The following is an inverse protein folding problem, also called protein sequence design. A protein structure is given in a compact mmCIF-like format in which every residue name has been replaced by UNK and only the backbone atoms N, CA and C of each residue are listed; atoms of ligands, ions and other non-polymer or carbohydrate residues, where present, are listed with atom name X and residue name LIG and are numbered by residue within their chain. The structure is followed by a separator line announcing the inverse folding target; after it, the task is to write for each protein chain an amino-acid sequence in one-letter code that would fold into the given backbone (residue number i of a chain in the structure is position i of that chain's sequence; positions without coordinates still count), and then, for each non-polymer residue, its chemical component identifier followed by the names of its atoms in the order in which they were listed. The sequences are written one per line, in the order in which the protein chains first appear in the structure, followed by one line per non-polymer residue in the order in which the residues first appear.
data_IF_774681911742
#
_entry.id   IF_774681911742
#
_cell.length_a   1.000
_cell.length_b   1.000
_cell.length_c   1.000
_cell.angle_alpha   90.00
_cell.angle_beta   90.00
_cell.angle_gamma   90.00
#
_symmetry.space_group_name_H-M   'P 1'
#
loop_
_entity.id
_entity.type
_entity.pdbx_description
1 polymer ?
#
# COMPACT_ATOMS: atom_id res chain seq x y z
N UNK A 1 -7.81 5.57 28.49
CA UNK A 1 -7.52 6.81 28.58
C UNK A 1 -9.20 7.88 27.88
N UNK A 2 -9.26 8.92 28.50
CA UNK A 2 -9.76 9.70 27.76
C UNK A 2 -10.08 9.74 26.38
N UNK A 3 -11.02 9.61 25.12
CA UNK A 3 -10.86 10.20 24.12
C UNK A 3 -10.14 11.25 23.94
N UNK A 4 -9.09 11.40 23.15
CA UNK A 4 -8.16 13.04 23.05
C UNK A 4 -8.73 13.43 22.15
N UNK A 5 -10.10 13.80 22.56
CA UNK A 5 -10.34 14.69 20.82
C UNK A 5 -9.96 16.25 21.17
N UNK A 6 -9.51 16.96 20.01
CA UNK A 6 -8.13 17.95 19.84
C UNK A 6 -7.11 17.95 19.70
N UNK A 7 -6.52 16.54 19.62
CA UNK A 7 -5.16 16.17 20.13
C UNK A 7 -4.84 16.21 18.44
N UNK A 8 -3.59 16.96 18.30
CA UNK A 8 -2.46 17.23 17.51
C UNK A 8 -1.65 16.18 16.95
N UNK A 9 -1.87 15.47 15.79
CA UNK A 9 -1.64 14.22 15.62
C UNK A 9 -0.69 14.70 14.04
N UNK A 10 0.45 13.62 13.90
CA UNK A 10 1.54 14.19 13.30
C UNK A 10 1.35 12.88 12.03
N UNK A 11 1.49 12.86 11.27
CA UNK A 11 1.15 11.77 9.87
C UNK A 11 2.76 11.64 9.12
N UNK A 12 4.07 10.73 9.21
CA UNK A 12 4.89 10.75 9.26
C UNK A 12 4.32 10.13 7.43
N UNK A 13 4.17 10.44 6.25
CA UNK A 13 4.23 9.53 5.12
C UNK A 13 2.78 9.65 4.37
N UNK A 14 3.14 10.23 3.14
CA UNK A 14 2.08 10.71 2.31
C UNK A 14 1.50 9.38 1.54
N UNK A 15 1.95 8.38 1.74
CA UNK A 15 1.43 6.90 0.48
C UNK A 15 -0.28 6.62 0.88
N UNK A 16 -0.47 5.57 0.27
CA UNK A 16 -1.36 5.21 0.23
C UNK A 16 -1.86 4.96 2.44
N UNK A 17 -1.66 4.11 3.28
CA UNK A 17 -1.72 4.46 3.82
C UNK A 17 -1.71 5.60 5.16
N UNK A 18 -0.71 6.55 4.61
CA UNK A 18 -0.73 7.53 5.58
C UNK A 18 -2.16 8.88 5.12
N UNK A 19 -2.27 8.85 4.37
CA UNK A 19 -3.12 9.48 3.43
C UNK A 19 -4.59 9.49 3.29
N UNK A 20 -5.08 7.91 3.77
CA UNK A 20 -6.13 7.37 3.89
C UNK A 20 -6.49 7.82 5.62
N UNK A 21 -4.92 7.25 6.57
CA UNK A 21 -5.09 7.18 7.72
C UNK A 21 -5.52 9.09 8.19
N UNK A 22 -4.73 10.08 7.16
CA UNK A 22 -5.06 11.63 7.46
C UNK A 22 -6.49 12.14 7.27
N UNK A 23 -7.19 11.12 5.86
CA UNK A 23 -8.74 11.65 6.06
C UNK A 23 -9.44 11.06 6.84
N UNK A 24 -9.47 10.12 7.79
CA UNK A 24 -10.11 9.67 8.36
C UNK A 24 -9.68 10.33 9.85
N UNK A 25 -8.85 10.78 10.02
CA UNK A 25 -8.29 11.18 11.29
C UNK A 25 -8.91 12.43 11.50
N UNK A 26 -8.75 13.03 10.29
CA UNK A 26 -9.48 14.89 9.96
C UNK A 26 -10.84 14.86 10.29
N UNK A 27 -11.10 13.81 9.31
CA UNK A 27 -13.03 13.82 9.10
C UNK A 27 -13.37 13.48 10.78
N UNK A 28 -12.48 13.25 11.74
CA UNK A 28 -13.09 12.39 13.15
C UNK A 28 -12.50 13.71 14.21
N UNK A 29 -12.32 14.89 13.36
CA UNK A 29 -12.16 16.26 13.79
C UNK A 29 -10.77 16.33 14.79
N UNK A 30 -10.00 15.41 14.62
CA UNK A 30 -8.47 15.35 15.09
C UNK A 30 -7.70 16.49 14.33
N UNK A 31 -6.95 17.48 15.06
CA UNK A 31 -5.73 18.36 14.25
C UNK A 31 -4.76 17.93 13.53
N UNK A 32 -4.69 17.42 12.36
CA UNK A 32 -3.50 16.31 11.66
C UNK A 32 -3.08 17.31 10.61
N UNK A 33 -1.59 16.80 10.95
CA UNK A 33 -0.54 17.23 9.92
C UNK A 33 0.18 16.44 9.19
N UNK A 34 0.24 15.81 7.75
CA UNK A 34 1.08 15.08 7.37
C UNK A 34 2.31 15.45 6.97
N UNK A 35 2.96 14.59 7.24
CA UNK A 35 4.90 15.08 6.71
C UNK A 35 5.42 13.96 6.07
N UNK A 36 6.03 14.33 4.38
CA UNK A 36 6.38 13.41 3.60
C UNK A 36 7.47 14.88 2.51
N UNK A 37 8.66 14.19 3.06
CA UNK A 37 9.43 15.03 1.74
C UNK A 37 9.92 14.52 0.05
N UNK A 38 9.17 13.60 -0.42
CA UNK A 38 8.35 13.54 -1.34
C UNK A 38 7.42 14.26 -2.27
N UNK A 39 7.50 14.61 -3.39
CA UNK A 39 6.67 14.87 -3.88
C UNK A 39 5.89 14.27 -3.95
N UNK A 40 4.10 15.28 -4.03
CA UNK A 40 3.08 14.11 -4.13
C UNK A 40 2.81 13.30 -5.16
N UNK A 41 2.53 11.90 -4.98
CA UNK A 41 3.00 10.88 -5.92
C UNK A 41 3.83 10.57 -6.37
N UNK A 42 5.29 10.75 -5.70
CA UNK A 42 6.44 10.63 -5.75
C UNK A 42 6.93 9.24 -5.18
N UNK A 43 5.86 8.18 -4.35
CA UNK A 43 6.74 7.22 -3.78
C UNK A 43 5.91 5.97 -4.19
N UNK A 44 6.00 4.66 -3.49
CA UNK A 44 5.77 3.48 -3.78
C UNK A 44 4.55 3.34 -3.96
N UNK A 45 3.45 4.21 -3.41
CA UNK A 45 1.78 4.06 -4.12
C UNK A 45 1.39 5.00 -5.11
N UNK A 46 2.36 5.52 -5.28
CA UNK A 46 1.81 6.57 -6.81
C UNK A 46 2.26 5.75 -7.98
N UNK A 47 3.48 5.25 -7.94
CA UNK A 47 4.32 4.26 -8.82
C UNK A 47 3.20 2.94 -9.24
N UNK A 48 2.75 2.46 -7.76
CA UNK A 48 2.01 1.19 -8.12
C UNK A 48 1.12 1.35 -9.18
N UNK A 49 0.66 0.06 -9.31
CA UNK A 49 -0.61 -0.27 -10.63
C UNK A 49 -2.01 0.00 -10.05
N UNK A 50 -2.38 0.13 -8.74
CA UNK A 50 -3.05 0.66 -7.97
C UNK A 50 -4.24 -0.82 -7.84
N UNK A 51 -3.78 -2.34 -8.32
CA UNK A 51 -4.69 -3.45 -7.58
C UNK A 51 -5.27 -3.37 -6.58
N UNK A 52 -6.20 -3.92 -5.94
CA UNK A 52 -7.18 -4.32 -4.83
C UNK A 52 -7.45 -5.56 -4.71
N UNK A 53 -6.29 -6.68 -5.04
CA UNK A 53 -6.20 -8.10 -5.73
C UNK A 53 -6.15 -8.92 -4.92
N UNK A 54 -7.48 -9.54 -3.53
CA UNK A 54 -6.81 -10.41 -2.92
C UNK A 54 -6.62 -11.35 -3.14
N UNK A 55 -7.47 -11.90 -4.16
CA UNK A 55 -7.80 -13.45 -4.85
C UNK A 55 -5.35 -13.44 -5.71
N UNK A 56 -5.74 -12.93 -6.54
CA UNK A 56 -4.04 -12.50 -7.35
C UNK A 56 -2.70 -12.75 -6.67
N UNK A 57 -3.31 -11.80 -4.96
CA UNK A 57 -2.24 -11.58 -3.95
C UNK A 57 -2.10 -13.28 -3.18
N UNK A 58 -2.80 -13.71 -2.59
CA UNK A 58 -2.98 -15.02 -2.32
C UNK A 58 -2.88 -16.22 -3.41
N UNK A 59 -2.71 -16.09 -4.89
CA UNK A 59 -2.33 -17.05 -5.60
C UNK A 59 -1.09 -16.67 -5.81
N UNK A 60 -0.05 -15.56 -6.45
CA UNK A 60 0.52 -15.49 -6.76
C UNK A 60 2.26 -15.30 -5.61
N UNK A 61 1.85 -14.84 -4.57
CA UNK A 61 2.73 -14.46 -3.24
C UNK A 61 2.66 -15.42 -2.44
N UNK A 62 3.66 -15.81 -2.17
CA UNK A 62 3.24 -17.00 -1.12
C UNK A 62 3.12 -16.66 0.58
N UNK A 63 3.86 -15.39 0.16
CA UNK A 63 3.75 -14.53 1.70
C UNK A 63 2.19 -14.10 1.79
N UNK A 64 1.18 -13.86 1.03
CA UNK A 64 0.32 -13.34 1.31
C UNK A 64 -0.62 -14.31 1.20
N UNK A 65 -0.73 -16.12 1.03
CA UNK A 65 -1.31 -17.17 0.48
C UNK A 65 -2.20 -17.46 1.67
N UNK A 66 -2.07 -17.26 3.04
CA UNK A 66 -2.69 -17.39 4.02
C UNK A 66 -3.63 -16.18 4.71
N UNK A 67 -3.79 -14.75 3.80
CA UNK A 67 -4.31 -14.14 4.57
C UNK A 67 -5.71 -13.62 3.56
N UNK A 68 -5.72 -14.37 2.80
CA UNK A 68 -7.63 -14.15 1.42
C UNK A 68 -8.20 -13.76 2.20
N UNK A 69 -8.72 -14.15 3.60
CA UNK A 69 -10.15 -13.58 4.01
C UNK A 69 -9.91 -12.28 4.30
N UNK A 70 -9.09 -11.66 5.50
CA UNK A 70 -8.00 -10.77 5.74
C UNK A 70 -8.32 -9.68 4.39
N UNK A 71 -8.17 -9.77 3.18
CA UNK A 71 -7.36 -9.19 2.15
C UNK A 71 -9.06 -8.52 1.66
N UNK A 72 -9.91 -9.62 1.04
CA UNK A 72 -11.23 -9.65 0.94
C UNK A 72 -12.07 -8.81 1.93
N UNK A 73 -12.05 -8.70 3.31
CA UNK A 73 -12.50 -7.46 4.35
C UNK A 73 -11.81 -6.14 4.05
N UNK A 74 -10.91 -6.37 3.59
CA UNK A 74 -10.03 -5.02 3.13
C UNK A 74 -10.80 -4.62 1.72
N UNK A 75 -10.96 -5.31 0.97
CA UNK A 75 -11.04 -4.97 -1.04
C UNK A 75 -12.96 -4.47 0.04
N UNK A 76 -13.68 -5.11 0.81
CA UNK A 76 -14.90 -5.04 0.79
C UNK A 76 -14.79 -3.35 1.10
N UNK A 77 -14.20 -2.75 1.98
CA UNK A 77 -14.45 -1.24 2.22
C UNK A 77 -14.24 -0.63 1.50
N UNK A 78 -13.70 -0.79 0.52
CA UNK A 78 -13.57 -0.05 -0.71
C UNK A 78 -14.70 0.73 -1.91
N UNK A 79 -15.43 -0.04 -1.91
CA UNK A 79 -16.98 0.47 -2.17
C UNK A 79 -17.01 1.88 -1.89
N UNK A 80 -17.31 2.24 -0.38
CA UNK A 80 -18.20 3.00 0.22
C UNK A 80 -16.78 4.18 0.75
N UNK A 81 -15.65 3.87 0.33
CA UNK A 81 -14.65 4.39 0.80
C UNK A 81 -14.35 5.27 -0.35
N UNK A 82 -14.23 4.42 -1.37
CA UNK A 82 -14.39 5.16 -3.17
C UNK A 82 -15.47 5.90 -3.34
N UNK A 83 -16.78 5.78 -3.11
CA UNK A 83 -17.38 6.86 -3.50
C UNK A 83 -17.67 8.16 -2.14
N UNK A 84 -17.28 7.99 -1.44
CA UNK A 84 -17.32 9.05 -0.02
C UNK A 84 -15.80 9.96 -0.45
N UNK A 85 -15.30 9.31 -1.24
CA UNK A 85 -13.55 10.08 -1.91
C UNK A 85 -13.75 10.48 -3.42
N UNK A 86 -14.64 10.17 -4.17
CA UNK A 86 -14.97 10.02 -5.63
C UNK A 86 -13.56 9.56 -6.13
N UNK A 87 -13.33 8.46 -5.95
CA UNK A 87 -12.09 7.60 -6.32
C UNK A 87 -12.93 6.92 -7.11
N UNK A 88 -12.44 6.80 -9.31
CA UNK A 88 -13.03 5.82 -9.38
C UNK A 88 -12.39 4.09 -8.99
N UNK A 89 -13.77 3.59 -9.03
CA UNK A 89 -13.14 2.08 -8.82
C UNK A 89 -13.86 1.19 -10.09
N UNK A 90 -12.78 0.47 -10.50
CA UNK A 90 -13.03 -0.17 -11.42
C UNK A 90 -12.98 -1.67 -11.17
N UNK A 91 -14.11 -2.13 -11.61
CA UNK A 91 -14.55 -3.88 -10.97
C UNK A 91 -14.61 -4.65 -12.62
N UNK A 92 -14.22 -4.40 -12.94
CA UNK A 92 -13.70 -5.29 -14.51
C UNK A 92 -12.87 -6.71 -14.30
N UNK A 93 -12.65 -7.14 -13.12
CA UNK A 93 -12.02 -8.24 -12.44
C UNK A 93 -10.11 -8.12 -13.53
N UNK A 94 -9.65 -9.80 -13.71
CA UNK A 94 -8.71 -10.14 -14.30
C UNK A 94 -8.83 -11.37 -14.71
N UNK A 95 -8.09 -11.02 -15.61
CA UNK A 95 -8.15 -12.52 -16.70
C UNK A 95 -6.90 -13.25 -16.62
N UNK A 96 -6.78 -14.06 -16.79
CA UNK A 96 -5.85 -15.32 -16.79
C UNK A 96 -5.31 -15.89 -18.18
N UNK A 97 -4.28 -15.15 -18.18
CA UNK A 97 -4.00 -15.73 -19.81
C UNK A 97 -2.68 -16.30 -19.73
N UNK A 98 -1.94 -17.19 -20.81
CA UNK A 98 -0.65 -17.67 -20.55
C UNK A 98 -0.76 -19.26 -21.01
N UNK A 99 -0.03 -20.12 -21.14
CA UNK A 99 1.01 -21.26 -21.24
C UNK A 99 -0.42 -22.54 -20.98
N UNK A 100 -0.83 -23.11 -21.50
CA UNK A 100 -2.02 -24.21 -21.07
C UNK A 100 -1.03 -24.64 -19.65
N UNK A 101 -0.33 -25.22 -19.63
CA UNK A 101 0.52 -25.69 -18.88
C UNK A 101 0.77 -24.67 -17.26
N UNK A 102 0.53 -22.87 -17.99
CA UNK A 102 0.77 -22.40 -16.56
C UNK A 102 -0.76 -22.16 -15.85
N UNK A 103 -2.01 -21.91 -17.03
CA UNK A 103 -3.43 -22.26 -16.59
C UNK A 103 -3.48 -23.30 -15.71
N UNK A 104 -3.23 -24.53 -15.95
CA UNK A 104 -3.55 -25.27 -15.28
C UNK A 104 -3.14 -25.65 -13.85
N UNK A 105 -1.82 -24.93 -13.88
CA UNK A 105 -1.03 -24.87 -12.51
C UNK A 105 -2.29 -23.78 -12.12
N UNK A 106 -2.83 -22.49 -12.54
CA UNK A 106 -3.17 -21.32 -11.69
C UNK A 106 -4.96 -22.14 -11.44
N UNK A 107 -5.88 -22.92 -12.08
CA UNK A 107 -6.44 -23.75 -11.91
C UNK A 107 -6.17 -24.64 -10.58
N UNK A 108 -5.23 -25.03 -10.60
CA UNK A 108 -5.21 -26.26 -9.21
C UNK A 108 -5.29 -25.37 -7.98
N UNK A 109 -4.32 -24.15 -7.98
CA UNK A 109 -3.84 -22.99 -6.96
C UNK A 109 -5.23 -22.60 -6.70
N UNK A 110 -6.29 -22.14 -7.41
CA UNK A 110 -7.86 -21.65 -7.45
C UNK A 110 -8.59 -22.58 -6.34
N UNK A 111 -8.38 -24.03 -6.85
CA UNK A 111 -9.18 -24.78 -6.09
C UNK A 111 -8.84 -24.89 -4.79
N UNK A 112 -7.46 -25.12 -4.31
CA UNK A 112 -6.84 -24.94 -3.51
C UNK A 112 -7.21 -24.12 -1.93
N UNK A 113 -7.50 -22.68 -2.84
CA UNK A 113 -8.08 -21.73 -2.26
C UNK A 113 -9.86 -21.85 -2.15
N UNK A 114 -10.23 -22.83 -2.81
CA UNK A 114 -12.33 -23.30 -2.63
C UNK A 114 -12.73 -22.21 -3.23
N UNK A 115 -11.70 -21.73 -4.30
CA UNK A 115 -12.04 -21.05 -5.39
C UNK A 115 -12.39 -21.66 -7.00
N UNK A 116 -13.17 -21.11 -7.43
CA UNK A 116 -13.74 -22.44 -8.87
C UNK A 116 -12.36 -21.76 -9.95
N UNK A 117 -12.37 -23.18 -10.90
CA UNK A 117 -11.22 -22.79 -11.74
C UNK A 117 -11.32 -21.96 -12.70
N UNK A 118 -11.66 -20.93 -13.20
CA UNK A 118 -12.07 -20.14 -14.35
C UNK A 118 -11.03 -18.96 -14.81
N UNK A 119 -11.22 -19.08 -16.14
CA UNK A 119 -10.25 -18.13 -16.65
C UNK A 119 -10.06 -17.20 -16.61
N UNK A 120 -10.93 -15.78 -15.01
CA UNK A 120 -10.83 -15.19 -14.92
C UNK A 120 -11.24 -14.94 -13.52
N UNK A 121 -11.05 -13.69 -12.93
CA UNK A 121 -11.19 -13.96 -11.18
C UNK A 121 -12.42 -12.60 -11.32
N UNK A 122 -13.10 -12.13 -10.85
CA UNK A 122 -14.31 -10.80 -10.70
C UNK A 122 -14.20 -10.28 -9.65
N UNK A 123 -13.53 -10.81 -8.36
CA UNK A 123 -13.60 -10.56 -6.89
C UNK A 123 -12.22 -9.68 -6.68
N UNK A 124 -11.24 -9.36 -7.40
CA UNK A 124 -10.10 -8.21 -7.69
C UNK A 124 -10.49 -7.14 -8.62
N UNK A 125 -10.19 -6.03 -8.24
CA UNK A 125 -10.22 -4.69 -8.51
C UNK A 125 -9.08 -3.82 -8.72
N UNK A 126 -9.80 -2.71 -9.21
CA UNK A 126 -8.56 -1.60 -9.20
C UNK A 126 -8.91 -0.24 -8.75
N UNK A 127 -7.92 0.50 -8.71
CA UNK A 127 -8.01 2.14 -9.03
C UNK A 127 -6.97 2.67 -9.85
N UNK A 128 -7.01 3.76 -10.36
CA UNK A 128 -5.90 4.97 -10.42
C UNK A 128 -5.11 5.40 -9.28
N UNK A 129 -3.65 5.36 -9.33
CA UNK A 129 -3.11 5.09 -8.32
C UNK A 129 -2.53 6.60 -7.86
N UNK A 130 -1.97 7.24 -8.88
CA UNK A 130 -1.59 8.37 -8.53
C UNK A 130 -2.98 9.43 -8.46
N UNK A 131 -4.66 9.49 -9.56
CA UNK A 131 -5.75 10.22 -8.80
C UNK A 131 -5.90 9.92 -7.74
N UNK A 132 -6.19 8.74 -7.11
CA UNK A 132 -6.42 8.20 -5.64
C UNK A 132 -5.61 9.32 -4.59
N UNK A 133 -4.20 8.96 -4.86
CA UNK A 133 -3.75 10.04 -4.02
C UNK A 133 -4.23 11.33 -4.13
N UNK A 134 -4.30 11.71 -5.06
CA UNK A 134 -4.72 13.36 -4.92
C UNK A 134 -6.26 13.51 -4.40
N UNK A 135 -6.85 12.16 -4.13
CA UNK A 135 -7.94 12.48 -4.19
C UNK A 135 -8.60 12.59 -2.47
N UNK A 136 -7.40 11.67 -2.21
CA UNK A 136 -7.36 11.51 -0.69
C UNK A 136 -6.87 12.63 0.29
N UNK A 137 -5.67 13.34 -0.91
CA UNK A 137 -4.73 15.02 -0.43
C UNK A 137 -6.26 15.74 0.02
N UNK A 138 -6.43 15.72 -0.67
CA UNK A 138 -7.68 17.13 -1.08
C UNK A 138 -8.44 16.56 -0.25
N UNK A 139 -9.18 15.71 -0.41
CA UNK A 139 -10.28 14.97 1.18
C UNK A 139 -9.95 15.48 2.53
N UNK A 140 -8.52 14.96 3.01
CA UNK A 140 -7.52 15.53 3.88
C UNK A 140 -7.81 17.02 4.28
N UNK A 141 -7.20 17.77 3.18
CA UNK A 141 -7.03 19.01 3.37
C UNK A 141 -8.66 19.60 3.56
N UNK A 142 -9.69 19.18 3.01
CA UNK A 142 -10.98 20.06 3.28
C UNK A 142 -11.49 19.86 4.26
N UNK A 143 -10.69 18.40 4.82
CA UNK A 143 -11.51 18.01 6.64
C UNK A 143 -10.44 19.04 7.62
N UNK A 144 -9.82 19.72 6.74
CA UNK A 144 -8.79 20.55 7.81
C UNK A 144 -7.34 20.44 8.20
N UNK A 145 -6.56 18.65 7.49
CA UNK A 145 -5.60 18.24 7.45
C UNK A 145 -4.38 19.21 6.58
N UNK A 146 -3.21 19.65 7.45
CA UNK A 146 -2.00 20.24 6.57
C UNK A 146 -1.11 18.95 6.53
N UNK A 147 -0.23 19.49 5.10
CA UNK A 147 0.55 18.74 4.40
C UNK A 147 1.70 19.45 4.48
N UNK A 148 2.97 19.64 4.86
CA UNK A 148 4.09 19.94 4.75
C UNK A 148 5.23 19.03 4.20
N UNK A 149 5.94 19.64 3.16
CA UNK A 149 7.46 18.97 2.43
C UNK A 149 8.51 18.63 3.22
N UNK A 150 8.39 17.83 4.52
CA UNK A 150 9.34 17.79 5.43
C UNK A 150 9.18 16.42 5.93
N UNK A 151 11.13 16.14 6.33
CA UNK A 151 10.74 15.07 6.99
C UNK A 151 10.94 14.76 8.57
N UNK A 152 9.85 14.15 9.62
CA UNK A 152 9.71 13.70 10.98
C UNK A 152 11.54 12.56 11.26
N UNK A 153 12.07 13.94 12.01
CA UNK A 153 13.78 13.20 12.27
C UNK A 153 13.51 12.16 14.29
N UNK A 154 13.04 13.25 14.72
CA UNK A 154 12.54 12.72 15.96
C UNK A 154 10.62 12.60 16.70
N UNK A 155 11.00 11.93 17.67
CA UNK A 155 9.25 12.39 18.13
C UNK A 155 9.67 11.97 19.58
N UNK A 156 8.89 13.21 20.31
CA UNK A 156 8.33 12.49 22.19
C UNK A 156 7.15 13.35 22.01
N UNK A 157 6.08 12.83 23.22
CA UNK A 157 5.14 13.28 22.98
C UNK A 157 5.41 14.82 23.49
N UNK A 158 4.58 15.80 22.85
CA UNK A 158 4.48 16.88 22.73
C UNK A 158 6.16 17.63 22.25
N UNK A 159 7.04 16.98 21.23
CA UNK A 159 7.85 17.61 21.10
C UNK A 159 8.39 16.87 19.73
N UNK A 160 8.02 17.19 18.22
CA UNK A 160 8.43 16.69 16.83
C UNK A 160 9.51 17.50 16.26
N UNK A 161 10.31 16.88 16.03
CA UNK A 161 11.49 17.48 15.47
C UNK A 161 11.53 17.16 13.83
N UNK A 162 11.49 18.17 13.00
CA UNK A 162 11.92 17.91 11.62
C UNK A 162 13.29 18.22 10.93
N UNK A 163 13.65 17.31 9.60
CA UNK A 163 14.81 17.46 9.29
C UNK A 163 15.62 19.00 8.67
N UNK A 164 14.81 20.13 9.15
CA UNK A 164 14.99 21.21 8.37
C UNK A 164 15.41 21.87 9.75
N UNK A 165 15.41 21.40 11.12
CA UNK A 165 15.99 21.99 12.29
C UNK A 165 14.03 22.38 13.15
N UNK A 166 13.19 22.61 12.49
CA UNK A 166 12.37 23.21 13.03
C UNK A 166 11.85 22.11 14.41
N UNK A 167 10.78 22.08 15.29
CA UNK A 167 10.61 21.86 16.49
C UNK A 167 9.14 22.21 16.61
N UNK A 168 8.51 21.25 16.69
CA UNK A 168 6.70 21.40 16.69
C UNK A 168 6.37 20.55 17.66
N UNK A 169 5.24 21.27 18.26
CA UNK A 169 4.38 20.33 19.41
C UNK A 169 3.40 19.33 18.94
N UNK A 170 3.29 18.03 19.19
CA UNK A 170 2.38 17.05 18.14
C UNK A 170 2.02 16.00 19.89
N UNK A 171 1.06 15.57 19.89
CA UNK A 171 0.73 14.79 20.87
C UNK A 171 0.88 13.19 20.59
N UNK A 172 0.70 12.98 19.37
CA UNK A 172 0.66 11.84 18.82
C UNK A 172 1.48 11.79 17.12
N UNK A 173 2.31 10.82 17.06
CA UNK A 173 2.94 10.54 15.64
C UNK A 173 2.18 9.04 15.32
N UNK A 174 2.20 8.99 13.62
CA UNK A 174 1.54 8.06 12.98
C UNK A 174 2.14 7.68 12.07
N UNK A 175 3.31 6.59 12.20
CA UNK A 175 4.43 6.54 11.73
C UNK A 175 3.65 5.39 10.08
N UNK A 176 4.11 6.45 8.82
CA UNK A 176 3.32 5.50 7.31
C UNK A 176 4.21 6.03 6.62
N UNK A 177 5.71 5.59 6.91
CA UNK A 177 7.32 6.43 6.59
C UNK A 177 7.63 5.34 5.41
N UNK A 178 6.36 3.98 4.73
CA UNK A 178 7.19 3.30 3.82
C UNK A 178 8.49 2.93 4.22
N UNK A 179 9.34 2.67 3.36
CA UNK A 179 10.94 2.45 3.45
C UNK A 179 11.48 3.94 4.78
N UNK A 180 11.05 4.99 4.98
CA UNK A 180 12.02 5.51 5.52
C UNK A 180 12.28 5.32 7.00
N UNK A 181 11.56 4.73 7.78
CA UNK A 181 12.12 4.82 9.21
C UNK A 181 12.04 3.39 9.80
N UNK A 182 13.27 2.41 8.86
CA UNK A 182 13.58 1.20 8.83
C UNK A 182 14.59 0.72 10.24
N UNK A 183 15.25 2.14 10.61
CA UNK A 183 16.34 2.37 11.32
C UNK A 183 15.86 1.76 13.28
N UNK A 184 14.36 1.74 13.65
CA UNK A 184 13.77 1.91 14.80
C UNK A 184 14.18 2.99 15.58
N UNK A 185 14.54 4.33 15.00
CA UNK A 185 14.91 5.65 15.41
C UNK A 185 13.44 6.12 15.95
N UNK A 186 12.17 6.20 15.04
CA UNK A 186 11.17 6.29 16.07
C UNK A 186 10.10 5.29 16.61
N UNK A 187 10.42 4.05 16.04
CA UNK A 187 9.94 3.10 16.74
C UNK A 187 10.40 1.96 16.37
N UNK A 188 11.06 0.93 17.26
CA UNK A 188 12.00 0.13 17.26
C UNK A 188 11.75 -1.25 16.71
N UNK A 189 10.15 -1.40 16.64
CA UNK A 189 9.67 -2.00 15.63
C UNK A 189 9.66 -2.26 14.40
N UNK A 190 9.87 -0.89 13.71
CA UNK A 190 10.17 -0.63 12.04
C UNK A 190 11.63 -1.66 11.81
N UNK A 191 12.57 -2.31 12.92
CA UNK A 191 13.36 -2.82 12.38
C UNK A 191 13.26 -4.12 11.88
N UNK A 192 11.86 -4.99 12.05
CA UNK A 192 11.58 -5.43 11.19
C UNK A 192 11.48 -5.74 9.72
N UNK A 193 11.27 -4.50 9.29
CA UNK A 193 10.79 -4.00 7.51
C UNK A 193 11.98 -4.46 7.23
N UNK A 194 11.77 -5.04 5.80
CA UNK A 194 12.47 -5.24 4.49
C UNK A 194 12.31 -4.25 3.61
N UNK A 195 12.88 -3.66 2.69
CA UNK A 195 12.43 -3.03 1.84
C UNK A 195 12.37 -3.84 0.40
N UNK A 196 11.72 -3.36 -0.19
CA UNK A 196 11.53 -4.54 -1.36
C UNK A 196 11.43 -3.65 -2.76
N UNK A 197 12.74 -3.50 -3.65
CA UNK A 197 12.82 -2.69 -4.65
C UNK A 197 11.20 -3.09 -6.01
N UNK A 198 10.50 -2.56 -6.52
CA UNK A 198 10.04 -2.83 -7.80
C UNK A 198 9.51 -1.69 -8.86
N UNK A 199 9.70 -2.52 -10.07
CA UNK A 199 9.99 -1.62 -11.00
C UNK A 199 8.88 -1.67 -11.95
N UNK A 200 8.04 -0.93 -12.49
CA UNK A 200 6.75 -1.20 -13.33
C UNK A 200 7.26 -0.32 -14.78
N UNK A 201 6.71 -1.04 -15.96
CA UNK A 201 7.14 -0.09 -17.20
C UNK A 201 5.74 0.77 -17.17
N UNK A 202 5.45 1.87 -18.13
CA UNK A 202 4.41 2.49 -18.57
C UNK A 202 4.22 3.34 -19.88
N UNK A 203 3.35 2.54 -20.62
CA UNK A 203 3.41 3.08 -22.31
C UNK A 203 1.96 3.35 -22.33
N UNK A 204 1.64 3.39 -23.80
CA UNK A 204 0.56 4.01 -24.12
C UNK A 204 -0.41 3.19 -23.68
N UNK A 205 -1.83 4.14 -23.52
CA UNK A 205 -2.89 3.51 -22.66
C UNK A 205 -3.57 2.53 -23.91
N UNK A 206 -4.10 1.16 -23.11
CA UNK A 206 -5.01 -0.42 -23.99
C UNK A 206 -5.91 0.08 -24.26
N UNK A 207 -6.56 0.18 -25.47
CA UNK A 207 -7.87 0.23 -25.59
C UNK A 207 -8.87 -1.23 -25.58
N UNK A 208 -9.76 -0.83 -25.37
CA UNK A 208 -10.88 -2.52 -25.62
C UNK A 208 -11.48 -2.69 -23.96
N UNK A 209 -11.02 -4.11 -23.83
CA UNK A 209 -11.06 -4.55 -22.34
C UNK A 209 -10.80 -3.66 -20.90
N UNK A 210 -11.66 -3.24 -20.12
CA UNK A 210 -10.89 -2.77 -19.00
C UNK A 210 -10.31 -3.78 -18.03
N UNK A 211 -10.27 -5.38 -18.01
CA UNK A 211 -9.52 -5.66 -17.38
C UNK A 211 -8.51 -6.10 -16.87
N UNK A 212 -8.13 -6.58 -16.13
CA UNK A 212 -6.37 -7.04 -15.46
C UNK A 212 -6.20 -8.01 -16.40
N UNK A 213 -5.17 -8.13 -16.96
CA UNK A 213 -4.62 -9.11 -17.28
C UNK A 213 -3.63 -10.00 -17.21
N UNK A 214 -3.54 -10.70 -16.34
CA UNK A 214 -2.36 -11.37 -15.38
C UNK A 214 -2.20 -12.96 -16.13
N UNK A 215 -0.61 -12.42 -16.09
CA UNK A 215 0.27 -13.69 -16.98
C UNK A 215 1.09 -14.35 -15.97
N UNK A 216 2.29 -15.39 -17.31
CA UNK A 216 3.23 -15.79 -16.27
C UNK A 216 4.44 -14.36 -15.94
N UNK A 217 4.68 -14.18 -14.79
CA UNK A 217 5.86 -13.44 -14.40
C UNK A 217 5.38 -11.73 -14.31
N UNK A 218 4.19 -11.37 -15.16
CA UNK A 218 3.60 -10.23 -15.67
C UNK A 218 2.32 -9.98 -15.20
N UNK A 219 1.70 -9.13 -15.04
CA UNK A 219 0.50 -7.95 -15.22
C UNK A 219 0.41 -7.34 -15.86
N UNK A 220 -0.87 -6.48 -17.05
CA UNK A 220 -1.40 -5.80 -17.22
C UNK A 220 -2.69 -4.83 -17.23
N UNK A 221 -2.12 -3.49 -16.32
CA UNK A 221 -3.03 -3.00 -15.59
C UNK A 221 -3.59 -2.09 -17.10
N UNK A 222 -4.78 -1.66 -17.24
CA UNK A 222 -5.63 -0.73 -18.48
C UNK A 222 -5.67 0.42 -17.14
N UNK A 223 -4.95 1.34 -17.28
CA UNK A 223 -4.83 3.13 -16.82
C UNK A 223 -4.47 3.56 -18.15
N UNK A 224 -4.64 5.42 -17.79
CA UNK A 224 -4.11 6.18 -18.44
C UNK A 224 -2.73 5.73 -19.14
N UNK A 225 -2.00 5.57 -18.68
CA UNK A 225 -0.97 4.98 -19.50
C UNK A 225 -0.78 3.09 -18.57
N UNK A 226 -0.56 2.63 -19.61
CA UNK A 226 -0.79 0.89 -19.13
C UNK A 226 0.27 0.56 -18.44
N UNK A 227 0.01 0.15 -17.10
CA UNK A 227 1.16 -0.59 -16.49
C UNK A 227 1.14 -1.80 -16.56
N UNK A 228 2.23 -1.97 -16.40
CA UNK A 228 3.16 -3.70 -16.84
C UNK A 228 4.11 -3.68 -15.78
N UNK A 229 3.80 -4.78 -14.87
CA UNK A 229 4.31 -4.86 -13.18
C UNK A 229 4.53 -5.98 -13.50
N UNK A 230 5.34 -6.57 -12.03
CA UNK A 230 6.13 -6.03 -11.32
C UNK A 230 7.54 -6.69 -11.06
N UNK A 231 9.04 -5.86 -11.27
CA UNK A 231 9.98 -6.89 -9.94
C UNK A 231 9.59 -7.03 -9.08
N UNK A 232 10.44 -7.54 -8.26
CA UNK A 232 9.95 -7.72 -6.55
C UNK A 232 11.52 -8.21 -6.54
N UNK A 233 12.51 -7.47 -6.05
CA UNK A 233 14.49 -7.64 -5.53
C UNK A 233 14.04 -7.05 -3.76
N UNK A 234 14.32 -7.76 -3.04
CA UNK A 234 14.25 -7.85 -1.61
C UNK A 234 15.22 -7.55 -0.69
N UNK A 235 15.41 -7.02 -0.16
CA UNK A 235 16.16 -6.08 0.54
C UNK A 235 17.12 -4.95 -0.22
N UNK A 236 16.46 -4.68 -1.65
CA UNK A 236 17.11 -3.45 -2.71
C UNK A 236 16.12 -2.58 -1.51
N UNK A 237 16.78 -1.03 -1.66
CA UNK A 237 16.00 0.48 -1.45
C UNK A 237 16.70 0.96 -2.65
N UNK A 238 17.15 0.95 -3.52
CA UNK A 238 18.20 2.01 -4.36
C UNK A 238 16.88 2.00 -5.31
N UNK A 239 16.28 3.08 -6.04
CA UNK A 239 15.80 4.01 -6.49
C UNK A 239 15.57 4.16 -8.17
N UNK A 240 17.35 3.50 -8.45
CA UNK A 240 17.61 3.08 -9.79
C UNK A 240 17.12 2.39 -10.76
N UNK A 241 16.52 2.54 -11.85
CA UNK A 241 16.05 0.58 -12.64
C UNK A 241 17.42 0.08 -12.69
N UNK A 242 17.11 -1.27 -12.82
CA UNK A 242 17.69 -2.30 -13.37
C UNK A 242 17.51 -2.49 -14.44
N UNK A 243 18.62 -2.92 -14.93
CA UNK A 243 17.85 -2.90 -16.78
C UNK A 243 18.02 -4.35 -17.28
N UNK A 244 18.57 -5.46 -16.65
CA UNK A 244 17.91 -6.85 -16.38
C UNK A 244 16.80 -6.81 -16.09
N UNK A 245 16.48 -6.56 -15.13
CA UNK A 245 15.07 -6.83 -14.72
C UNK A 245 14.04 -6.39 -15.36
N UNK A 246 14.48 -4.96 -16.25
CA UNK A 246 13.35 -4.32 -17.17
C UNK A 246 13.06 -5.14 -18.21
N UNK A 247 14.65 -5.80 -19.20
CA UNK A 247 14.30 -6.68 -19.85
C UNK A 247 13.77 -7.94 -19.52
N UNK A 248 13.72 -8.39 -18.26
CA UNK A 248 13.03 -10.00 -18.26
C UNK A 248 11.14 -9.30 -18.31
N UNK A 249 11.17 -7.89 -17.65
CA UNK A 249 9.34 -7.60 -17.35
C UNK A 249 9.35 -6.98 -18.74
N UNK A 250 9.91 -6.89 -19.52
CA UNK A 250 9.53 -6.50 -21.18
C UNK A 250 9.11 -8.20 -21.97
N UNK A 251 10.34 -8.45 -22.28
CA UNK A 251 9.80 -10.38 -22.49
C UNK A 251 8.66 -10.73 -22.27
N UNK A 252 8.72 -10.67 -20.65
CA UNK A 252 7.20 -11.47 -20.03
C UNK A 252 6.08 -10.89 -20.73
N UNK A 253 5.97 -9.06 -20.57
CA UNK A 253 5.01 -8.40 -21.32
C UNK A 253 4.62 -8.84 -22.98
N UNK A 254 5.79 -8.75 -23.55
CA UNK A 254 6.13 -9.49 -25.25
C UNK A 254 5.24 -10.57 -25.15
N UNK A 255 5.42 -11.59 -24.68
CA UNK A 255 4.91 -12.65 -24.97
C UNK A 255 3.13 -13.39 -24.96
N UNK A 256 2.59 -12.23 -23.70
CA UNK A 256 1.54 -11.82 -23.55
C UNK A 256 0.54 -10.92 -24.99
N UNK A 257 1.49 -10.10 -25.21
CA UNK A 257 1.08 -8.47 -26.06
C UNK A 257 2.21 -8.20 -27.10
N UNK A 258 2.35 -9.12 -27.97
CA UNK A 258 3.46 -8.70 -29.04
C UNK A 258 3.20 -7.79 -29.37
N UNK A 259 2.05 -7.21 -29.57
CA UNK A 259 1.84 -5.82 -30.21
C UNK A 259 1.68 -4.40 -29.30
N UNK A 260 2.20 -4.62 -28.55
CA UNK A 260 2.68 -3.84 -27.10
C UNK A 260 4.37 -2.57 -27.61
N UNK A 261 4.21 -1.58 -28.00
CA UNK A 261 5.19 -0.69 -27.92
C UNK A 261 5.80 -0.96 -26.50
N UNK A 262 6.96 -1.37 -26.50
CA UNK A 262 7.72 -1.84 -25.05
C UNK A 262 8.99 -0.86 -25.17
N UNK A 263 9.75 -0.81 -25.94
CA UNK A 263 10.84 0.34 -26.47
C UNK A 263 10.35 1.61 -26.14
N UNK A 264 9.27 2.46 -26.73
CA UNK A 264 8.89 3.71 -26.07
C UNK A 264 8.54 3.62 -24.27
N UNK A 265 8.38 2.61 -23.96
CA UNK A 265 7.67 2.27 -22.18
C UNK A 265 9.15 2.69 -21.43
N UNK A 266 8.57 3.87 -20.60
CA UNK A 266 9.11 4.69 -19.20
C UNK A 266 9.07 3.67 -18.13
N UNK A 267 10.14 3.57 -17.49
CA UNK A 267 10.30 2.71 -16.44
C UNK A 267 10.07 3.13 -14.91
N UNK A 268 9.43 3.36 -14.20
CA UNK A 268 8.86 4.05 -12.84
C UNK A 268 9.14 2.69 -11.82
N UNK A 269 10.31 3.25 -11.09
CA UNK A 269 10.59 2.74 -9.51
C UNK A 269 10.44 2.84 -8.04
N UNK A 270 9.74 1.82 -7.51
CA UNK A 270 9.35 1.88 -5.95
C UNK A 270 9.69 1.87 -4.95
N UNK A 271 10.15 1.66 -3.91
CA UNK A 271 10.55 1.27 -2.45
C UNK A 271 9.55 0.93 -1.59
N UNK A 272 9.05 -0.28 -1.92
CA UNK A 272 7.79 -1.16 -0.97
C UNK A 272 8.86 -1.54 0.30
N UNK A 273 8.22 -1.45 1.61
CA UNK A 273 8.70 -2.40 2.41
C UNK A 273 7.54 -3.75 3.55
N UNK A 274 8.35 -4.69 3.83
CA UNK A 274 7.38 -5.97 4.09
C UNK A 274 7.80 -6.64 5.69
N UNK A 275 6.86 -6.74 6.46
CA UNK A 275 7.30 -7.58 7.73
C UNK A 275 8.15 -8.89 7.03
N UNK A 276 8.05 -9.98 8.11
CA UNK A 276 8.52 -11.28 7.44
C UNK A 276 6.71 -11.91 7.38
N UNK A 277 5.93 -11.85 7.88
CA UNK A 277 4.78 -12.30 7.80
C UNK A 277 3.91 -11.87 6.43
N UNK A 278 4.44 -10.72 5.76
CA UNK A 278 3.68 -9.92 4.69
C UNK A 278 2.83 -8.95 5.07
N UNK A 279 1.98 -8.76 6.61
CA UNK A 279 1.00 -7.95 7.29
C UNK A 279 1.59 -6.54 7.52
N UNK A 280 1.19 -5.53 7.70
CA UNK A 280 1.51 -4.43 8.08
C UNK A 280 1.31 -4.30 9.28
N UNK A 281 2.99 -3.39 10.27
CA UNK A 281 2.31 -2.95 11.87
C UNK A 281 1.24 -2.23 11.83
N UNK A 282 0.16 -2.56 12.36
CA UNK A 282 -1.00 -1.51 13.19
C UNK A 282 -1.14 -1.77 14.64
N UNK A 283 -0.90 -0.64 14.93
CA UNK A 283 -0.92 -0.19 16.72
C UNK A 283 -0.18 0.65 17.19
N UNK A 284 0.00 0.62 18.65
CA UNK A 284 0.80 1.49 19.56
C UNK A 284 2.38 0.99 19.45
N UNK A 285 3.51 1.24 19.09
CA UNK A 285 4.43 1.19 19.39
C UNK A 285 5.17 1.06 20.94
N UNK A 286 6.12 0.80 21.09
CA UNK A 286 6.74 0.59 22.77
C UNK A 286 7.22 2.26 22.75
N UNK A 287 7.40 3.09 21.64
CA UNK A 287 8.09 4.20 21.74
C UNK A 287 6.85 4.90 21.83
N UNK A 288 7.06 6.39 23.57
CA UNK A 288 5.34 6.48 23.65
C UNK A 288 4.97 7.65 22.59
N UNK A 289 3.63 7.42 22.11
CA UNK A 289 3.09 8.29 21.51
C UNK A 289 2.75 8.12 20.28
N UNK A 290 3.65 6.75 19.69
CA UNK A 290 3.71 6.32 18.78
C UNK A 290 3.15 4.94 18.17
N UNK A 291 2.40 5.35 17.29
CA UNK A 291 1.45 4.53 16.29
C UNK A 291 1.86 4.49 15.38
N UNK A 292 1.96 2.71 15.05
CA UNK A 292 2.29 2.34 13.32
C UNK A 292 1.18 2.04 12.08
N UNK A 293 1.16 2.25 11.28
CA UNK A 293 0.81 2.21 10.19
C UNK A 293 1.70 1.41 9.18
N UNK A 294 2.37 0.37 8.83
CA UNK A 294 3.79 0.49 8.00
C UNK A 294 3.96 -0.88 7.80
N UNK A 295 4.55 -1.32 6.26
CA UNK A 295 5.05 -2.45 6.12
C UNK A 295 3.90 -3.23 5.24
N UNK A 296 3.05 -2.77 4.87
CA UNK A 296 1.98 -3.52 4.10
C UNK A 296 2.19 -3.85 2.64
N UNK A 297 3.73 -4.45 2.69
CA UNK A 297 4.40 -5.22 1.30
C UNK A 297 3.57 -4.51 -0.26
N UNK A 298 2.96 -4.84 -0.59
CA UNK A 298 2.12 -4.92 -1.92
C UNK A 298 1.15 -4.60 -1.74
N UNK A 299 0.24 -4.56 -0.58
CA UNK A 299 -1.10 -4.16 -0.37
C UNK A 299 -1.16 -3.13 0.28
N UNK A 300 -0.39 -2.04 0.00
CA UNK A 300 -0.86 -0.65 0.48
C UNK A 300 -1.99 0.23 0.06
N UNK A 301 -2.46 0.16 -1.11
CA UNK A 301 -3.58 0.32 -1.46
C UNK A 301 -4.64 -0.69 -1.43
N UNK A 302 -4.77 -1.74 -1.27
CA UNK A 302 -5.91 -2.87 -1.10
C UNK A 302 -6.28 -2.49 0.74
N UNK A 303 -5.26 -2.42 1.32
CA UNK A 303 -5.41 -2.26 2.97
C UNK A 303 -6.10 -0.91 3.80
N UNK A 304 -5.23 0.19 2.50
CA UNK A 304 -5.67 1.46 3.33
C UNK A 304 -7.05 1.66 3.70
N UNK A 305 -8.49 1.54 3.20
CA UNK A 305 -9.22 1.54 4.26
C UNK A 305 -9.29 1.03 5.79
N UNK A 306 -8.70 -0.27 5.68
CA UNK A 306 -9.16 -0.85 6.62
C UNK A 306 -7.96 -0.50 7.62
N UNK A 307 -6.50 -0.19 7.53
CA UNK A 307 -5.37 0.39 8.26
C UNK A 307 -5.94 2.01 8.85
N UNK A 308 -6.94 2.80 8.17
CA UNK A 308 -7.28 4.05 7.90
C UNK A 308 -8.17 3.93 9.59
N UNK A 309 -9.13 2.72 9.42
CA UNK A 309 -10.29 2.51 10.27
C UNK A 309 -9.43 1.79 11.78
N UNK A 310 -8.48 1.01 11.53
CA UNK A 310 -7.80 0.66 12.89
C UNK A 310 -7.01 2.14 13.51
N UNK A 311 -6.56 2.53 12.85
CA UNK A 311 -5.71 3.49 13.45
C UNK A 311 -6.58 4.85 13.94
N UNK A 312 -7.55 5.05 13.48
CA UNK A 312 -8.75 6.00 14.42
C UNK A 312 -9.68 4.97 15.44
N UNK A 313 -9.57 3.82 15.44
CA UNK A 313 -10.16 2.95 16.46
C UNK A 313 -8.65 2.86 17.77
N UNK A 314 -7.73 2.65 17.51
CA UNK A 314 -6.78 2.55 18.32
C UNK A 314 -6.36 4.03 19.37
N UNK A 315 -7.06 5.14 18.18
CA UNK A 315 -7.05 6.77 19.24
C UNK A 315 -7.90 6.81 20.06
N UNK A 316 -9.07 6.43 19.57
CA UNK A 316 -10.21 6.62 20.39
C UNK A 316 -10.37 5.68 21.54
N UNK A 317 -9.59 4.62 21.89
CA UNK A 317 -9.79 3.38 22.47
C UNK A 317 -10.49 2.63 22.25
N UNK A 318 -10.97 2.36 20.87
CA UNK A 318 -11.88 1.59 20.46
C UNK A 318 -11.73 0.08 19.75
N UNK A 319 -12.45 -0.70 19.81
CA UNK A 319 -12.22 -2.24 19.12
C UNK A 319 -11.50 -1.80 17.33
N UNK A 320 -10.21 -2.43 17.42
CA UNK A 320 -9.78 -1.59 16.02
C UNK A 320 -10.37 -2.93 15.26
N UNK A 321 -11.07 -4.31 15.58
CA UNK A 321 -11.60 -5.05 14.67
C UNK A 321 -10.55 -6.55 14.52
N UNK A 322 -11.49 -7.17 13.91
CA UNK A 322 -11.03 -8.40 14.02
C UNK A 322 -9.71 -8.99 13.45
N UNK A 323 -9.00 -7.68 13.01
CA UNK A 323 -7.72 -8.48 11.99
C UNK A 323 -6.56 -8.01 12.98
N UNK A 324 -6.70 -7.20 14.02
CA UNK A 324 -5.86 -6.06 15.20
C UNK A 324 -5.00 -7.34 15.26
N UNK A 325 -5.31 -8.43 16.24
CA UNK A 325 -4.42 -9.58 16.44
C UNK A 325 -3.25 -9.77 15.26
N UNK A 326 -3.15 -10.18 14.06
CA UNK A 326 -2.79 -10.27 12.93
C UNK A 326 -1.84 -9.32 12.32
N UNK A 327 -2.38 -8.09 12.82
CA UNK A 327 -1.59 -6.80 12.39
C UNK A 327 -1.10 -5.94 13.26
N UNK A 328 -0.86 -6.75 14.41
CA UNK A 328 0.03 -6.56 15.60
C UNK A 328 1.08 -5.51 15.74
N UNK A 329 1.34 -4.24 15.78
CA UNK A 329 2.61 -3.86 16.02
C UNK A 329 3.50 -4.40 16.55
N UNK A 330 3.20 -5.38 17.72
CA UNK A 330 4.18 -6.13 18.56
C UNK A 330 3.93 -7.56 18.53
N UNK A 331 3.85 -8.04 17.43
CA UNK A 331 3.35 -9.55 17.21
C UNK A 331 5.19 -10.18 16.64
N UNK A 332 6.02 -9.61 16.47
CA UNK A 332 7.38 -9.88 16.34
C UNK A 332 8.09 -9.85 17.21
N UNK A 333 7.58 -9.32 18.51
CA UNK A 333 8.44 -9.14 20.12
C UNK A 333 8.77 -10.74 20.36
N UNK A 334 9.63 -11.28 21.08
CA UNK A 334 9.67 -12.32 22.08
C UNK A 334 8.87 -12.05 23.15
N UNK A 335 8.11 -13.07 23.57
CA UNK A 335 7.92 -12.81 25.19
C UNK A 335 8.86 -12.26 26.01
N UNK A 336 8.66 -11.31 27.17
CA UNK A 336 9.21 -11.16 27.86
C UNK A 336 8.98 -12.07 28.88
N UNK A 337 10.34 -13.00 29.27
CA UNK A 337 10.62 -14.47 29.75
C UNK A 337 10.62 -13.39 31.64
#
# INVERSE_FOLDING_TARGET
MKTVSGARIAVAGAGALGSATAVRLARAGFAVTVFDPAAPGDNASGVAAGMLAPVCEALFDPVSSGHLALMRRARDLWPDFARDLDIALMRAGVRLEGSEAWRGQVAERLKALGLPAAGAITEDWRIEARPALARLRRAAEAAGARFESEAVETFAPGELRLADGRIEAFDILVLATGPGARDGRLAPETRALTPIKGQILRTAPLDGDPSVVRGEGVYLVPSERLAIGATMEAGSDDLSPDASATQALRAAAWSLRPDLDLDAAAVEVGVRVTTPDGLPLVGWSRSPGVLLAVGARRNGWLLAPLVADMVAAYLNDDNPGPDAAAMSARRFEEPET
#
